data_IF_705117467827
#
_entry.id   IF_705117467827
#
_cell.length_a   1.000
_cell.length_b   1.000
_cell.length_c   1.000
_cell.angle_alpha   90.00
_cell.angle_beta   90.00
_cell.angle_gamma   90.00
#
_symmetry.space_group_name_H-M   'P 1'
#
loop_
_entity.id
_entity.type
_entity.pdbx_description
1 polymer ?
#
# COMPACT_ATOMS: atom_id res chain seq x y z
N UNK A 1 -9.91 3.01 23.30
CA UNK A 1 -8.51 3.88 22.37
C UNK A 1 -9.61 3.52 20.83
N UNK A 2 -9.92 4.80 20.37
CA UNK A 2 -11.45 4.64 19.16
C UNK A 2 -10.30 4.10 18.05
N UNK A 3 -10.77 2.78 17.42
CA UNK A 3 -10.00 2.33 15.82
C UNK A 3 -10.68 3.32 14.94
N UNK A 4 -11.04 4.32 14.94
CA UNK A 4 -11.30 5.83 14.06
C UNK A 4 -9.84 6.54 14.16
N UNK A 5 -9.55 7.28 15.46
CA UNK A 5 -8.59 7.76 15.74
C UNK A 5 -7.11 7.05 15.28
N UNK A 6 -7.28 5.77 15.18
CA UNK A 6 -6.08 4.87 14.72
C UNK A 6 -6.03 5.28 13.22
N UNK A 7 -7.13 5.42 12.89
CA UNK A 7 -7.41 5.27 11.28
C UNK A 7 -6.72 6.27 11.03
N UNK A 8 -7.12 7.16 11.27
CA UNK A 8 -7.07 9.14 10.68
C UNK A 8 -5.72 9.27 11.09
N UNK A 9 -4.92 8.88 12.20
CA UNK A 9 -3.62 9.28 12.53
C UNK A 9 -2.88 8.30 11.40
N UNK A 10 -2.80 6.96 11.08
CA UNK A 10 -2.57 6.02 9.98
C UNK A 10 -2.74 6.56 8.23
N UNK A 11 -3.78 7.18 8.46
CA UNK A 11 -4.65 7.98 6.59
C UNK A 11 -3.32 9.35 6.78
N UNK A 12 -3.25 9.86 7.65
CA UNK A 12 -2.09 11.07 7.70
C UNK A 12 -0.95 11.00 6.95
N UNK A 13 -0.25 10.25 8.58
CA UNK A 13 1.00 9.34 8.09
C UNK A 13 1.53 9.23 6.53
N UNK A 14 0.20 8.30 5.82
CA UNK A 14 0.93 7.76 4.86
C UNK A 14 0.73 9.06 3.81
N UNK A 15 -0.10 9.71 4.18
CA UNK A 15 -0.57 11.12 3.10
C UNK A 15 1.27 12.07 3.38
N UNK A 16 1.29 11.68 4.56
CA UNK A 16 2.44 12.86 4.91
C UNK A 16 3.83 12.72 4.22
N UNK A 17 4.01 11.27 4.59
CA UNK A 17 4.79 9.75 3.39
C UNK A 17 5.48 10.25 2.29
N UNK A 18 3.90 10.05 1.63
CA UNK A 18 3.80 10.29 0.16
C UNK A 18 4.33 11.81 -0.19
N UNK A 19 3.86 12.30 0.37
CA UNK A 19 3.81 13.92 0.08
C UNK A 19 5.23 14.60 0.26
N UNK A 20 5.85 13.82 1.27
CA UNK A 20 7.50 14.40 1.39
C UNK A 20 8.31 13.52 0.31
N UNK A 21 7.93 12.21 0.46
CA UNK A 21 8.23 11.14 -0.98
C UNK A 21 8.26 12.36 -2.10
N UNK A 22 7.21 12.80 -2.28
CA UNK A 22 6.32 12.61 -4.37
C UNK A 22 7.32 14.62 -4.07
N UNK A 23 7.70 15.67 -2.91
CA UNK A 23 8.35 16.80 -2.81
C UNK A 23 10.07 16.43 -3.22
N UNK A 24 10.67 15.67 -2.82
CA UNK A 24 11.90 15.40 -2.77
C UNK A 24 12.29 14.56 -3.92
N UNK A 25 11.76 14.42 -5.15
CA UNK A 25 12.45 13.43 -5.97
C UNK A 25 12.43 14.24 -7.63
N UNK A 26 13.30 14.66 -7.76
CA UNK A 26 13.29 15.05 -9.45
C UNK A 26 13.83 13.74 -10.25
N UNK A 27 13.89 12.77 -9.69
CA UNK A 27 14.43 11.21 -11.09
C UNK A 27 12.71 10.08 -10.84
N UNK A 28 11.90 10.97 -11.83
CA UNK A 28 10.41 10.56 -11.95
C UNK A 28 10.55 8.28 -11.79
N UNK A 29 11.47 8.24 -13.11
CA UNK A 29 10.97 6.31 -13.97
C UNK A 29 11.68 5.70 -13.32
N UNK A 30 13.06 5.67 -12.21
CA UNK A 30 13.78 4.65 -11.69
C UNK A 30 13.06 4.80 -10.18
N UNK A 31 12.09 5.55 -9.48
CA UNK A 31 11.57 5.57 -8.39
C UNK A 31 10.38 5.32 -8.70
N UNK A 32 9.28 4.96 -9.51
CA UNK A 32 8.17 4.50 -9.99
C UNK A 32 8.08 3.30 -10.40
N UNK A 33 9.14 2.53 -10.77
CA UNK A 33 10.06 0.75 -11.15
C UNK A 33 10.43 0.66 -9.93
N UNK A 34 10.92 1.07 -8.83
CA UNK A 34 10.78 0.89 -7.42
C UNK A 34 9.60 0.27 -6.78
N UNK A 35 8.81 1.86 -6.73
CA UNK A 35 7.56 1.55 -6.11
C UNK A 35 6.84 0.47 -6.86
N UNK A 36 6.52 0.24 -8.21
CA UNK A 36 5.77 -0.83 -8.92
C UNK A 36 6.26 -1.99 -8.54
N UNK A 37 7.70 -2.29 -8.38
CA UNK A 37 8.52 -3.97 -7.39
C UNK A 37 7.97 -4.03 -6.33
N UNK A 38 8.38 -3.11 -5.81
CA UNK A 38 7.82 -3.09 -4.17
C UNK A 38 6.68 -3.46 -3.78
N UNK A 39 5.48 -2.61 -4.49
CA UNK A 39 4.41 -2.71 -4.16
C UNK A 39 3.81 -4.09 -5.45
N UNK A 40 4.27 -4.26 -6.13
CA UNK A 40 3.85 -5.48 -6.43
C UNK A 40 4.27 -6.91 -5.86
N UNK A 41 5.47 -6.87 -5.04
CA UNK A 41 5.68 -8.15 -4.40
C UNK A 41 4.91 -7.87 -2.77
N UNK A 42 4.94 -7.01 -2.11
CA UNK A 42 3.61 -6.46 -1.06
C UNK A 42 2.79 -7.30 -1.36
N UNK A 43 2.20 -7.22 -2.67
CA UNK A 43 0.26 -7.46 -2.67
C UNK A 43 0.92 -9.09 -2.84
N UNK A 44 1.62 -9.03 -3.71
CA UNK A 44 1.84 -11.06 -3.48
C UNK A 44 2.41 -11.64 -2.26
N UNK A 45 2.99 -11.37 -1.52
CA UNK A 45 3.39 -11.68 -0.09
C UNK A 45 1.91 -11.73 0.91
N UNK A 46 0.86 -10.42 0.79
CA UNK A 46 0.09 -10.32 1.13
C UNK A 46 -1.40 -11.06 0.69
N UNK A 47 -1.37 -11.50 -0.59
CA UNK A 47 -2.41 -12.86 -1.51
C UNK A 47 -1.31 -13.83 -0.73
N UNK A 48 -0.16 -14.20 -0.59
CA UNK A 48 -0.12 -15.51 -0.48
C UNK A 48 0.02 -16.03 1.42
N UNK A 49 0.07 -14.99 2.22
CA UNK A 49 0.15 -15.10 3.72
C UNK A 49 -0.53 -14.34 4.21
N UNK A 50 -1.47 -13.40 3.69
CA UNK A 50 -2.66 -12.69 4.09
C UNK A 50 -3.89 -13.57 4.55
N UNK A 51 -3.78 -14.94 4.61
CA UNK A 51 -4.93 -15.49 5.22
C UNK A 51 -4.08 -15.80 6.68
N UNK A 52 -3.14 -16.41 6.75
CA UNK A 52 -2.35 -16.42 8.35
C UNK A 52 -2.76 -15.36 8.79
N UNK A 53 -2.89 -14.28 8.48
CA UNK A 53 -3.27 -13.28 9.62
C UNK A 53 -4.74 -12.75 9.45
N UNK A 54 -5.76 -13.47 8.29
CA UNK A 54 -6.89 -12.72 8.59
C UNK A 54 -7.26 -12.08 7.38
N UNK A 55 -6.14 -11.48 6.87
CA UNK A 55 -6.30 -10.57 5.32
C UNK A 55 -6.33 -11.72 3.84
N UNK A 56 -7.67 -11.69 3.67
CA UNK A 56 -7.91 -12.27 2.48
C UNK A 56 -7.83 -11.25 0.81
N UNK A 57 -6.70 -10.86 0.89
CA UNK A 57 -6.18 -9.71 -0.44
C UNK A 57 -6.26 -10.71 -2.05
N UNK A 58 -7.21 -10.76 -2.74
CA UNK A 58 -7.16 -11.65 -3.73
C UNK A 58 -6.07 -10.60 -4.84
N UNK A 59 -5.66 -11.40 -5.57
CA UNK A 59 -4.50 -11.01 -6.38
C UNK A 59 -5.69 -11.14 -8.27
N UNK A 60 -6.21 -9.43 -7.85
CA UNK A 60 -7.28 -9.38 -9.42
C UNK A 60 -6.19 -8.32 -10.26
N UNK A 61 -6.87 -8.13 -11.00
CA UNK A 61 -6.56 -7.19 -12.11
C UNK A 61 -6.29 -5.53 -11.30
N UNK A 62 -6.83 -5.06 -10.67
CA UNK A 62 -7.67 -4.14 -10.33
C UNK A 62 -6.28 -3.81 -8.65
N UNK A 63 -5.80 -4.62 -8.07
CA UNK A 63 -5.11 -4.79 -6.80
C UNK A 63 -3.94 -4.70 -7.41
N UNK A 64 -3.37 -5.02 -8.41
CA UNK A 64 -2.30 -5.50 -9.15
C UNK A 64 -1.75 -4.11 -9.51
N UNK A 65 -2.95 -3.66 -10.42
CA UNK A 65 -2.49 -2.25 -11.04
C UNK A 65 -2.39 -1.59 -10.22
N UNK A 66 -3.35 -1.25 -8.95
CA UNK A 66 -2.92 -0.41 -8.15
C UNK A 66 -2.00 -0.18 -7.18
N UNK A 67 -1.03 -1.70 -6.56
CA UNK A 67 -0.11 -1.64 -6.13
C UNK A 67 1.36 -1.30 -7.28
N UNK A 68 1.08 -1.90 -8.59
CA UNK A 68 1.94 -1.00 -9.38
C UNK A 68 1.98 0.54 -9.82
N UNK A 69 1.12 1.39 -9.29
CA UNK A 69 0.80 2.65 -9.89
C UNK A 69 0.94 3.05 -8.23
N UNK A 70 0.81 2.87 -7.53
CA UNK A 70 0.23 3.39 -6.03
C UNK A 70 1.60 2.99 -5.05
N UNK A 71 2.24 2.00 -5.28
CA UNK A 71 3.21 1.20 -4.59
C UNK A 71 2.61 0.29 -3.32
N UNK A 72 3.83 -0.21 -2.54
CA UNK A 72 3.29 -0.60 -0.88
C UNK A 72 1.83 0.27 -0.21
N UNK A 73 2.36 1.44 -0.53
CA UNK A 73 1.20 2.35 0.13
C UNK A 73 -0.38 1.62 -0.21
N UNK A 74 -0.98 1.17 -1.67
CA UNK A 74 -1.68 0.97 -1.77
C UNK A 74 -2.07 -1.10 -1.23
N UNK A 75 -1.28 -1.48 -0.71
CA UNK A 75 -1.37 -2.81 -0.41
C UNK A 75 -1.77 -2.57 1.05
N UNK A 76 -1.01 -1.95 1.82
CA UNK A 76 -1.35 -1.68 3.14
C UNK A 76 -2.62 -0.99 3.53
N UNK A 77 -3.17 0.37 2.20
CA UNK A 77 -4.50 0.04 2.61
C UNK A 77 -5.24 -0.71 2.31
N UNK A 78 -5.30 -1.78 1.15
CA UNK A 78 -6.05 -2.91 1.02
C UNK A 78 -6.24 -3.81 1.97
N UNK A 79 -5.42 -3.97 2.98
CA UNK A 79 -5.00 -4.80 4.31
C UNK A 79 -6.06 -4.42 5.06
N UNK A 80 -5.98 -3.06 5.52
CA UNK A 80 -6.60 -2.05 6.59
C UNK A 80 -7.97 -2.41 6.22
N UNK A 81 -8.51 -2.24 5.02
CA UNK A 81 -9.92 -1.93 4.50
C UNK A 81 -10.09 -3.60 4.30
N UNK A 82 -9.61 -4.70 4.52
CA UNK A 82 -10.13 -6.27 4.95
C UNK A 82 -10.26 -6.50 6.32
N UNK A 83 -9.61 -5.82 7.01
CA UNK A 83 -9.82 -5.84 8.31
C UNK A 83 -11.05 -4.65 9.11
N UNK A 84 -11.43 -4.14 8.50
CA UNK A 84 -12.78 -3.25 8.73
C UNK A 84 -14.07 -3.99 8.25
#
# INVERSE_FOLDING_TARGET
MDTEMIFRSLCCAVIAIMMIYYFRREKKLLSFLTGAVTGGAALFIVNKYGMMIGADIPLNLFNTVGSVVLGVPFVIFLVIMNFL
#
